data_IF_529735488366
#
_entry.id   IF_529735488366
#
_cell.length_a   1.000
_cell.length_b   1.000
_cell.length_c   1.000
_cell.angle_alpha   90.00
_cell.angle_beta   90.00
_cell.angle_gamma   90.00
#
_symmetry.space_group_name_H-M   'P 1'
#
loop_
_entity.id
_entity.type
_entity.pdbx_description
1 polymer ?
#
# COMPACT_ATOMS: atom_id res chain seq x y z
N UNK A 1 -10.23 -13.90 -1.69
CA UNK A 1 -11.31 -13.19 -2.08
C UNK A 1 -11.12 -13.29 -3.46
N UNK A 2 -10.40 -12.85 -4.48
CA UNK A 2 -9.78 -12.97 -6.03
C UNK A 2 -9.69 -14.56 -6.40
N UNK A 3 -9.46 -15.19 -5.46
CA UNK A 3 -9.09 -16.56 -5.95
C UNK A 3 -10.32 -17.30 -6.37
N UNK A 4 -11.01 -17.31 -4.86
CA UNK A 4 -12.59 -17.74 -4.77
C UNK A 4 -13.36 -17.00 -6.46
N UNK A 5 -12.92 -15.57 -6.51
CA UNK A 5 -13.75 -15.25 -7.79
C UNK A 5 -13.75 -15.80 -9.60
N UNK A 6 -12.00 -16.71 -9.32
CA UNK A 6 -11.52 -17.60 -10.30
C UNK A 6 -10.24 -16.24 -11.11
N UNK A 7 -10.47 -15.67 -10.32
CA UNK A 7 -10.02 -13.94 -11.38
C UNK A 7 -7.99 -14.30 -11.39
N UNK A 8 -7.88 -14.90 -10.53
CA UNK A 8 -6.22 -15.11 -9.70
C UNK A 8 -5.90 -16.63 -9.33
N UNK A 9 -5.32 -17.32 -10.27
CA UNK A 9 -4.83 -18.74 -9.75
C UNK A 9 -4.62 -18.87 -8.78
N UNK A 10 -3.81 -18.27 -7.68
CA UNK A 10 -3.00 -18.38 -6.64
C UNK A 10 -3.52 -17.12 -5.66
N UNK A 11 -3.31 -17.52 -4.48
CA UNK A 11 -3.34 -16.65 -3.03
C UNK A 11 -2.05 -15.92 -2.46
N UNK A 12 -1.12 -16.16 -3.71
CA UNK A 12 -0.12 -15.52 -3.29
C UNK A 12 0.11 -14.03 -3.73
N UNK A 13 1.17 -13.31 -2.65
CA UNK A 13 1.34 -12.09 -2.97
C UNK A 13 1.51 -11.36 -4.44
N UNK A 14 1.19 -9.87 -5.66
CA UNK A 14 1.42 -10.00 -6.48
C UNK A 14 2.80 -9.61 -6.31
N UNK A 15 3.35 -8.94 -4.99
CA UNK A 15 4.79 -8.59 -4.79
C UNK A 15 5.61 -9.76 -4.80
N UNK A 16 5.43 -11.08 -4.78
CA UNK A 16 6.34 -12.19 -4.53
C UNK A 16 7.25 -11.97 -3.18
N UNK A 17 6.75 -11.41 -2.15
CA UNK A 17 7.20 -11.62 -0.69
C UNK A 17 6.95 -12.87 0.25
N UNK A 18 6.54 -14.07 -0.52
CA UNK A 18 6.18 -15.46 -0.04
C UNK A 18 5.00 -15.32 0.87
N UNK A 19 4.18 -14.36 1.12
CA UNK A 19 2.89 -14.09 1.77
C UNK A 19 1.75 -14.44 0.98
N UNK A 20 0.80 -14.49 1.86
CA UNK A 20 -0.46 -14.74 0.82
C UNK A 20 -1.05 -13.15 1.02
N UNK A 21 -2.31 -12.75 -0.47
CA UNK A 21 -2.65 -11.67 -0.45
C UNK A 21 -3.82 -11.42 0.07
N UNK A 22 -3.65 -10.34 0.82
CA UNK A 22 -5.12 -9.70 2.13
C UNK A 22 -4.88 -8.62 1.35
N UNK A 23 -5.95 -7.72 1.58
CA UNK A 23 -6.19 -5.99 1.63
C UNK A 23 -5.06 -5.31 2.04
N UNK A 24 -5.36 -5.67 3.49
CA UNK A 24 -4.29 -5.50 4.31
C UNK A 24 -2.82 -5.92 4.04
N UNK A 25 -2.36 -6.95 3.99
CA UNK A 25 -1.16 -7.57 3.28
C UNK A 25 -0.96 -6.47 1.99
N UNK A 26 -1.48 -6.51 1.09
CA UNK A 26 -1.43 -5.97 -0.13
C UNK A 26 -0.61 -4.15 0.28
N UNK A 27 -1.52 -3.38 0.88
CA UNK A 27 -1.21 -2.03 1.29
C UNK A 27 -0.43 -1.70 2.69
N UNK A 28 0.03 -2.48 3.56
CA UNK A 28 0.35 -2.21 4.70
C UNK A 28 1.19 -3.42 4.91
N UNK A 29 1.50 -4.77 5.14
CA UNK A 29 2.28 -5.53 5.80
C UNK A 29 3.11 -6.03 4.67
N UNK A 30 2.96 -6.23 3.49
CA UNK A 30 3.45 -6.57 2.28
C UNK A 30 5.25 -5.65 2.59
N UNK A 31 6.22 -6.11 2.55
CA UNK A 31 7.86 -5.14 2.52
C UNK A 31 7.65 -4.37 1.20
N UNK A 32 7.26 -4.52 0.40
CA UNK A 32 7.37 -3.59 -0.45
C UNK A 32 6.73 -2.40 -0.44
N UNK A 33 5.43 -2.89 -0.52
CA UNK A 33 4.12 -1.37 -0.24
C UNK A 33 5.07 -0.66 0.97
N UNK A 34 5.20 -1.14 2.19
CA UNK A 34 5.36 -0.77 3.54
C UNK A 34 6.61 -0.08 2.82
N UNK A 35 7.30 -0.42 2.14
CA UNK A 35 9.07 0.28 2.19
C UNK A 35 8.68 1.32 1.44
N UNK A 36 7.26 1.56 0.28
CA UNK A 36 7.34 2.85 -0.27
C UNK A 36 6.50 3.64 0.37
N UNK A 37 5.63 2.99 1.41
CA UNK A 37 4.74 3.87 2.54
C UNK A 37 5.51 4.61 3.23
N UNK A 38 6.43 4.05 4.16
CA UNK A 38 7.32 4.09 5.07
C UNK A 38 8.56 5.77 4.37
N UNK A 39 9.08 5.69 3.42
CA UNK A 39 9.71 6.43 2.27
C UNK A 39 9.18 7.28 2.18
N UNK A 40 7.84 7.88 1.85
CA UNK A 40 6.94 8.73 1.54
C UNK A 40 6.45 9.49 2.71
N UNK A 41 6.23 8.85 3.59
CA UNK A 41 5.86 8.92 4.86
C UNK A 41 6.65 9.86 5.90
N UNK A 42 8.26 9.49 5.85
CA UNK A 42 9.12 10.29 6.33
C UNK A 42 9.09 11.49 5.21
N UNK A 43 9.11 11.31 3.87
CA UNK A 43 9.56 12.50 3.17
C UNK A 43 8.30 13.99 3.39
N UNK A 44 6.81 13.21 4.43
CA UNK A 44 5.93 14.18 4.86
C UNK A 44 6.00 14.75 6.03
N UNK A 45 7.47 14.16 6.46
CA UNK A 45 7.78 14.79 7.51
C UNK A 45 7.38 13.98 8.65
N UNK A 46 6.91 12.88 8.73
CA UNK A 46 6.40 12.17 10.04
C UNK A 46 7.48 10.35 10.14
N UNK A 47 7.69 10.56 11.85
CA UNK A 47 8.60 9.44 11.74
C UNK A 47 8.07 8.64 12.80
N UNK A 48 7.47 7.16 12.10
CA UNK A 48 7.20 6.07 13.06
C UNK A 48 7.61 4.37 12.56
N UNK A 49 7.56 3.88 13.27
CA UNK A 49 7.45 2.26 12.61
C UNK A 49 6.36 1.85 12.22
N UNK A 50 6.18 1.43 10.66
CA UNK A 50 4.83 0.86 10.43
C UNK A 50 4.26 -0.31 11.58
N UNK A 51 3.04 -0.30 11.42
CA UNK A 51 2.08 -1.20 12.22
C UNK A 51 1.25 -1.74 11.09
N UNK A 52 0.05 -3.08 11.86
CA UNK A 52 -0.54 -3.37 11.01
C UNK A 52 -1.57 -2.58 10.20
N UNK A 53 -2.62 -2.87 9.27
CA UNK A 53 -3.50 -1.81 8.72
C UNK A 53 -4.07 -1.13 9.28
N UNK A 54 -4.93 -1.77 10.55
CA UNK A 54 -5.68 -1.05 11.36
C UNK A 54 -4.96 0.19 12.21
N UNK A 55 -4.23 -0.05 12.83
CA UNK A 55 -3.10 0.71 13.66
C UNK A 55 -2.85 2.04 12.37
N UNK A 56 -2.25 1.85 11.34
CA UNK A 56 -1.86 2.82 10.37
C UNK A 56 -3.13 3.62 9.80
N UNK A 57 -4.49 2.74 9.78
CA UNK A 57 -5.67 3.43 8.93
C UNK A 57 -5.84 4.03 9.78
N UNK A 58 -5.93 4.14 11.32
CA UNK A 58 -6.61 4.57 12.40
C UNK A 58 -5.83 5.64 12.71
N UNK A 59 -4.20 5.66 13.00
CA UNK A 59 -3.44 6.73 12.89
C UNK A 59 -3.30 7.69 11.74
N UNK A 60 -3.89 6.92 10.30
CA UNK A 60 -4.07 8.39 9.47
C UNK A 60 -5.44 9.15 10.20
N UNK A 61 -6.53 8.59 10.09
CA UNK A 61 -7.08 8.95 10.47
C UNK A 61 -7.66 10.01 11.77
N UNK A 62 -6.82 9.79 12.61
CA UNK A 62 -6.72 10.77 13.72
C UNK A 62 -5.47 11.80 13.50
N UNK A 63 -4.33 11.82 12.42
CA UNK A 63 -3.21 12.36 12.72
C UNK A 63 -3.57 13.40 11.56
N UNK A 64 -4.11 13.11 10.20
CA UNK A 64 -4.56 13.90 9.31
C UNK A 64 -5.86 14.28 8.87
N UNK A 65 -6.25 14.78 10.17
CA UNK A 65 -7.53 15.58 10.22
C UNK A 65 -7.26 17.30 9.95
N UNK A 66 -7.94 18.03 9.00
CA UNK A 66 -8.04 19.46 8.83
C UNK A 66 -7.59 19.71 7.39
N UNK A 67 -7.42 20.72 7.35
CA UNK A 67 -6.99 21.04 6.14
C UNK A 67 -5.65 21.59 6.00
N UNK A 68 -4.40 21.69 6.93
CA UNK A 68 -3.30 22.24 6.55
C UNK A 68 -2.47 21.25 5.47
N UNK A 69 -1.61 22.22 4.62
CA UNK A 69 -0.94 21.96 3.66
C UNK A 69 -0.28 20.48 3.75
N UNK A 70 0.83 20.14 4.82
CA UNK A 70 1.22 19.16 5.42
C UNK A 70 0.37 17.94 5.88
N UNK A 71 -1.01 17.98 6.05
CA UNK A 71 -1.94 16.95 5.90
C UNK A 71 -2.66 16.66 4.70
N UNK A 72 -2.87 17.45 3.67
CA UNK A 72 -3.22 17.48 2.75
C UNK A 72 -2.48 16.65 1.49
N UNK A 73 -1.39 16.77 1.48
CA UNK A 73 -0.40 16.53 0.84
C UNK A 73 0.38 14.83 1.42
N UNK A 74 0.14 14.36 2.63
CA UNK A 74 0.36 13.49 3.04
C UNK A 74 -0.81 12.32 2.87
N UNK A 75 -2.12 12.93 2.85
CA UNK A 75 -3.97 12.09 2.15
C UNK A 75 -3.09 12.01 0.87
N UNK A 76 -2.90 13.08 0.09
CA UNK A 76 -2.47 12.60 -1.62
C UNK A 76 -1.54 11.73 -1.41
N UNK A 77 -0.18 11.70 -0.70
CA UNK A 77 0.44 10.85 -1.05
C UNK A 77 -0.47 9.27 -0.12
N UNK A 78 -0.83 9.06 0.31
CA UNK A 78 -1.14 7.76 0.85
C UNK A 78 -2.45 7.48 0.08
N UNK A 79 -3.07 7.84 -0.97
CA UNK A 79 -3.91 7.53 -1.85
C UNK A 79 -3.02 7.26 -3.76
N UNK A 80 -2.11 8.14 -3.30
CA UNK A 80 -1.23 7.60 -4.68
C UNK A 80 -0.31 6.65 -4.33
N UNK A 81 0.12 6.35 -3.11
CA UNK A 81 0.78 4.82 -2.95
C UNK A 81 -0.10 3.76 -2.81
N UNK A 82 -0.86 4.12 -2.85
CA UNK A 82 -2.07 3.01 -2.30
C UNK A 82 -2.51 2.80 -3.91
N UNK A 83 -2.94 3.39 -4.45
CA UNK A 83 -3.30 3.17 -5.85
C UNK A 83 -2.39 2.80 -7.24
N UNK A 84 -1.37 3.66 -7.13
CA UNK A 84 0.20 3.08 -8.01
C UNK A 84 0.70 1.51 -7.17
N UNK A 85 0.43 0.77 -6.13
CA UNK A 85 0.70 -0.36 -5.79
C UNK A 85 -0.10 -1.34 -6.46
N UNK A 86 -1.49 -1.11 -5.91
CA UNK A 86 -2.79 -1.67 -6.76
C UNK A 86 -2.12 -1.66 -8.37
N UNK A 87 -2.22 -0.91 -8.90
CA UNK A 87 -2.19 -0.93 -10.27
C UNK A 87 -0.72 -1.61 -10.71
N UNK A 88 0.17 -1.48 -10.12
CA UNK A 88 1.50 -2.61 -10.47
C UNK A 88 1.11 -3.76 -10.04
N UNK A 89 0.44 -3.85 -8.95
CA UNK A 89 0.31 -5.44 -8.24
C UNK A 89 -0.65 -5.79 -9.94
N UNK A 90 -1.24 -5.29 -10.68
CA UNK A 90 -2.58 -5.95 -11.37
C UNK A 90 -1.68 -6.03 -12.64
N UNK A 91 -1.06 -5.28 -12.98
CA UNK A 91 0.02 -5.15 -14.00
C UNK A 91 1.06 -6.66 -14.04
N UNK A 92 1.47 -6.65 -13.12
CA UNK A 92 2.06 -8.22 -12.40
C UNK A 92 1.23 -9.33 -13.22
N UNK A 93 0.22 -8.87 -12.95
CA UNK A 93 -0.55 -10.37 -12.97
C UNK A 93 -1.36 -10.68 -14.37
N UNK A 94 -1.90 -9.50 -15.07
CA UNK A 94 -2.59 -9.63 -15.96
C UNK A 94 -1.85 -8.95 -17.48
N UNK A 95 -0.39 -8.50 -16.91
CA UNK A 95 0.39 -7.80 -18.57
C UNK A 95 1.40 -8.34 -18.56
N UNK A 96 2.15 -9.47 -17.23
CA UNK A 96 3.40 -9.72 -16.96
C UNK A 96 4.71 -8.93 -17.20
N UNK A 97 4.30 -7.06 -16.86
CA UNK A 97 4.61 -5.78 -17.19
C UNK A 97 5.47 -5.46 -15.58
N UNK A 98 6.53 -5.28 -15.71
CA UNK A 98 6.95 -4.70 -14.39
C UNK A 98 7.29 -3.48 -14.94
N UNK A 99 6.94 -1.99 -14.40
CA UNK A 99 7.23 -0.99 -14.42
C UNK A 99 8.68 -0.56 -13.28
N UNK A 100 9.42 -0.53 -14.12
CA UNK A 100 10.47 0.13 -12.54
C UNK A 100 10.29 1.53 -12.48
N UNK A 101 10.25 2.04 -10.69
CA UNK A 101 10.03 3.00 -10.67
C UNK A 101 11.24 3.77 -9.84
#
# INVERSE_FOLDING_TARGET
KLVAWGLVSTNRCGFRCGQGESIDHLFIECPFTARIWNHFLMMCGFWKRLSGWHVEAEWCIQRLKGNDFKYWLTKLTLASVIYHSWQERNNRLYNNCFRSF
#
